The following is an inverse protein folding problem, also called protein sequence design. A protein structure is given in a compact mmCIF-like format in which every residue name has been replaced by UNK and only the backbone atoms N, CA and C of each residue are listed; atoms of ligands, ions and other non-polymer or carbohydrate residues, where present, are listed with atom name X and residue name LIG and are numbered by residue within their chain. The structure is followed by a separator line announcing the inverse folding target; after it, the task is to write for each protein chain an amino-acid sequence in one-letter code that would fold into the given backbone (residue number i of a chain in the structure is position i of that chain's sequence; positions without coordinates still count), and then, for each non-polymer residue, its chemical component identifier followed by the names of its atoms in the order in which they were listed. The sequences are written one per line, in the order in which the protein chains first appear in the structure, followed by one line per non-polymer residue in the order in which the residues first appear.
data_IF_584637360538
#
_entry.id   IF_584637360538
#
_cell.length_a   1.000
_cell.length_b   1.000
_cell.length_c   1.000
_cell.angle_alpha   90.00
_cell.angle_beta   90.00
_cell.angle_gamma   90.00
#
_symmetry.space_group_name_H-M   'P 1'
#
loop_
_entity.id
_entity.type
_entity.pdbx_description
1 polymer ?
#
# COMPACT_ATOMS: atom_id res chain seq x y z
N UNK A 1 -7.84 -2.60 -13.86
CA UNK A 1 -6.40 -1.64 -14.49
C UNK A 1 -6.16 -2.47 -16.09
N UNK A 2 -5.66 -1.56 -16.71
CA UNK A 2 -5.22 -1.63 -18.29
C UNK A 2 -3.64 -2.85 -17.86
N UNK A 3 -3.45 -3.43 -18.84
CA UNK A 3 -1.63 -3.37 -19.01
C UNK A 3 -0.81 -2.66 -18.74
N UNK A 4 -1.40 -1.58 -19.66
CA UNK A 4 -0.59 -0.09 -19.71
C UNK A 4 -0.08 0.17 -18.03
N UNK A 5 -1.16 0.12 -17.16
CA UNK A 5 -1.33 0.85 -15.81
C UNK A 5 -0.54 -0.21 -15.20
N UNK A 6 -0.44 -1.91 -15.58
CA UNK A 6 -0.04 -2.67 -14.58
C UNK A 6 1.54 -2.52 -14.94
N UNK A 7 2.22 -2.36 -16.24
CA UNK A 7 3.71 -2.06 -16.47
C UNK A 7 4.02 -0.81 -15.76
N UNK A 8 3.07 0.32 -15.70
CA UNK A 8 3.45 1.65 -15.58
C UNK A 8 3.67 1.33 -13.78
N UNK A 9 3.01 0.72 -13.42
CA UNK A 9 2.96 0.85 -11.70
C UNK A 9 4.38 0.10 -11.23
N UNK A 10 4.46 -0.97 -12.34
CA UNK A 10 5.47 -1.99 -12.37
C UNK A 10 7.28 -1.42 -12.83
N UNK A 11 6.81 0.08 -13.47
CA UNK A 11 8.04 0.96 -14.04
C UNK A 11 8.67 1.69 -13.29
N UNK A 12 7.32 2.24 -12.67
CA UNK A 12 7.77 3.31 -11.74
C UNK A 12 8.34 3.20 -10.02
N UNK A 13 7.49 1.51 -9.83
CA UNK A 13 8.40 1.20 -8.36
C UNK A 13 9.62 0.60 -8.57
N UNK A 14 10.02 0.68 -10.16
CA UNK A 14 11.59 0.03 -10.24
C UNK A 14 12.69 1.27 -9.92
N UNK A 15 11.48 2.43 -9.97
CA UNK A 15 12.40 4.18 -9.59
C UNK A 15 12.73 3.86 -8.29
N UNK A 16 11.80 3.63 -7.91
CA UNK A 16 11.84 3.65 -6.20
C UNK A 16 11.67 2.80 -4.91
N UNK A 17 11.76 1.99 -5.82
CA UNK A 17 12.60 0.43 -5.02
C UNK A 17 13.96 0.50 -4.56
N UNK A 18 15.05 1.04 -5.06
CA UNK A 18 16.31 1.41 -4.58
C UNK A 18 16.12 2.22 -3.27
N UNK A 19 15.30 3.60 -3.11
CA UNK A 19 15.60 4.08 -1.79
C UNK A 19 14.28 3.66 -1.26
N UNK A 20 13.54 2.72 -1.17
CA UNK A 20 12.53 2.08 -0.45
C UNK A 20 12.53 1.93 0.76
N UNK A 21 13.84 1.99 1.82
CA UNK A 21 13.95 2.37 2.48
C UNK A 21 13.63 3.70 3.70
N UNK A 22 13.95 4.02 2.75
CA UNK A 22 13.90 6.13 2.98
C UNK A 22 12.15 6.19 2.58
N UNK A 23 11.99 5.79 1.31
CA UNK A 23 10.71 6.24 1.14
C UNK A 23 9.49 5.21 2.30
N UNK A 24 9.70 4.30 3.17
CA UNK A 24 8.84 3.60 4.18
C UNK A 24 8.63 4.70 5.39
N UNK A 25 10.23 5.51 5.54
CA UNK A 25 10.32 6.12 6.60
C UNK A 25 9.12 7.04 6.17
N UNK A 26 9.15 8.14 5.11
CA UNK A 26 8.21 8.98 4.88
C UNK A 26 6.96 8.49 5.20
N UNK A 27 6.78 7.71 4.65
CA UNK A 27 4.97 6.62 4.66
C UNK A 27 4.71 6.92 5.78
N UNK A 28 5.56 6.18 6.83
CA UNK A 28 5.11 6.23 7.92
C UNK A 28 4.86 7.57 8.88
N UNK A 29 5.80 8.75 8.52
CA UNK A 29 5.66 9.79 9.34
C UNK A 29 4.60 10.22 8.50
N UNK A 30 4.12 10.54 6.87
CA UNK A 30 2.82 10.79 6.53
C UNK A 30 1.97 10.37 7.25
N UNK A 31 1.85 9.18 7.39
CA UNK A 31 0.73 8.19 7.88
C UNK A 31 -0.14 8.93 9.11
N UNK A 32 1.15 8.64 10.32
CA UNK A 32 0.96 8.80 11.33
C UNK A 32 0.11 10.51 11.53
N UNK A 33 0.98 11.57 10.92
CA UNK A 33 0.92 13.00 10.90
C UNK A 33 -0.55 13.28 10.26
N UNK A 34 -1.10 12.20 9.49
CA UNK A 34 -2.46 12.63 9.13
C UNK A 34 -3.70 11.80 9.59
N UNK A 35 -3.00 10.85 10.04
CA UNK A 35 -3.96 10.20 11.36
C UNK A 35 -3.24 9.40 12.17
N UNK A 36 -3.25 10.32 13.41
CA UNK A 36 -2.59 9.71 14.49
C UNK A 36 -3.35 8.46 15.39
N UNK A 37 -4.04 8.86 15.19
CA UNK A 37 -5.23 7.49 15.50
C UNK A 37 -4.85 6.01 14.56
N UNK A 38 -4.00 6.01 13.72
CA UNK A 38 -3.41 4.79 13.45
C UNK A 38 -2.40 4.45 14.03
N UNK A 39 -1.43 5.71 14.42
CA UNK A 39 -0.23 5.48 15.13
C UNK A 39 -0.54 4.50 16.69
N UNK A 40 -1.59 4.90 17.11
CA UNK A 40 -1.77 3.98 18.25
C UNK A 40 -1.86 2.37 18.27
N UNK A 41 -2.07 1.99 16.76
CA UNK A 41 -2.28 0.41 16.77
C UNK A 41 -0.87 -0.02 15.93
N UNK A 42 0.32 1.13 16.16
CA UNK A 42 1.88 0.21 16.02
C UNK A 42 2.41 0.22 17.55
N UNK A 43 1.99 1.05 18.63
CA UNK A 43 2.81 0.62 19.58
C UNK A 43 3.23 -0.14 20.68
N UNK A 44 3.14 -1.15 19.75
CA UNK A 44 4.20 -2.63 20.21
C UNK A 44 4.88 -2.92 19.27
N UNK A 45 4.84 -2.58 17.84
CA UNK A 45 4.90 -3.08 16.73
C UNK A 45 6.80 -2.21 16.61
N UNK A 46 7.44 -3.51 16.28
CA UNK A 46 8.72 -3.30 16.09
C UNK A 46 8.93 -2.65 14.76
N UNK A 47 8.89 -1.08 14.59
CA UNK A 47 8.75 -0.37 13.29
C UNK A 47 9.91 -0.33 12.10
N UNK A 48 11.04 -0.97 12.41
CA UNK A 48 11.87 -1.41 11.48
C UNK A 48 11.86 -2.40 10.66
N UNK A 49 11.51 -3.45 11.43
CA UNK A 49 10.84 -4.70 11.02
C UNK A 49 9.42 -4.05 10.20
N UNK A 50 8.17 -3.53 10.50
CA UNK A 50 7.42 -3.01 9.82
C UNK A 50 7.27 -2.37 8.64
N UNK A 51 8.66 -1.75 8.34
CA UNK A 51 8.72 -1.04 6.98
C UNK A 51 9.29 -1.61 6.29
N UNK A 52 10.66 -2.91 6.71
CA UNK A 52 10.53 -3.57 5.45
C UNK A 52 9.50 -4.49 5.19
N UNK A 53 8.50 -5.08 6.08
CA UNK A 53 7.44 -5.75 5.51
C UNK A 53 6.30 -4.97 4.96
N UNK A 54 6.74 -3.62 4.76
CA UNK A 54 5.50 -2.94 3.98
C UNK A 54 6.36 -2.88 2.47
N UNK A 55 7.76 -2.80 2.42
CA UNK A 55 8.28 -2.65 1.19
C UNK A 55 7.69 -4.02 0.68
N UNK A 56 8.00 -5.02 1.13
CA UNK A 56 8.64 -6.44 0.79
C UNK A 56 6.41 -6.61 -0.09
N UNK A 57 5.76 -6.49 0.84
CA UNK A 57 4.27 -6.75 0.54
C UNK A 57 3.97 -5.72 -0.81
N UNK A 58 4.49 -4.39 -0.87
CA UNK A 58 4.48 -3.69 -1.74
C UNK A 58 4.98 -4.05 -3.33
N UNK A 59 6.14 -4.92 -2.84
CA UNK A 59 7.01 -5.38 -4.27
C UNK A 59 6.46 -6.39 -4.70
N UNK A 60 5.61 -7.61 -3.73
CA UNK A 60 4.82 -8.64 -4.38
C UNK A 60 3.64 -7.96 -5.05
N UNK A 61 2.85 -7.40 -4.69
CA UNK A 61 1.98 -7.10 -4.84
C UNK A 61 1.92 -6.34 -6.47
N UNK A 62 2.85 -5.38 -6.71
CA UNK A 62 3.72 -4.86 -7.93
C UNK A 62 3.78 -6.08 -9.07
N UNK A 63 4.58 -6.75 -8.32
CA UNK A 63 4.96 -8.25 -9.62
C UNK A 63 4.13 -8.97 -9.69
N UNK A 64 2.97 -9.18 -8.74
CA UNK A 64 1.46 -9.88 -8.80
C UNK A 64 0.51 -8.98 -9.70
N UNK A 65 0.49 -8.03 -10.45
CA UNK A 65 -0.19 -7.11 -10.86
C UNK A 65 -0.88 -7.87 -12.08
N UNK A 66 -0.10 -8.89 -12.59
CA UNK A 66 -0.24 -9.52 -13.98
C UNK A 66 -1.12 -10.55 -13.57
N UNK A 67 -1.44 -11.43 -12.56
CA UNK A 67 -2.11 -12.44 -11.97
C UNK A 67 -2.73 -11.99 -10.59
N UNK A 68 -3.95 -11.16 -11.02
CA UNK A 68 -4.89 -10.93 -10.12
C UNK A 68 -5.71 -11.47 -9.59
N UNK A 69 -5.97 -12.79 -10.07
CA UNK A 69 -6.69 -13.99 -9.16
C UNK A 69 -6.09 -14.60 -7.97
N UNK A 70 -4.94 -14.71 -8.31
CA UNK A 70 -3.60 -14.95 -7.38
C UNK A 70 -3.49 -13.76 -6.02
N UNK A 71 -3.41 -12.68 -6.70
CA UNK A 71 -3.39 -11.37 -5.81
C UNK A 71 -4.73 -11.20 -4.68
N UNK A 72 -5.71 -11.43 -5.37
CA UNK A 72 -6.99 -10.92 -5.04
C UNK A 72 -7.79 -11.99 -3.86
N UNK A 73 -6.50 -13.11 -3.82
CA UNK A 73 -6.88 -14.22 -2.71
C UNK A 73 -5.70 -13.85 -1.86
N UNK A 74 -4.73 -13.95 -1.59
CA UNK A 74 -3.43 -12.95 -0.95
C UNK A 74 -3.78 -11.92 -0.24
N UNK A 75 -4.34 -11.01 -0.64
CA UNK A 75 -5.00 -9.56 -0.34
C UNK A 75 -5.95 -9.80 0.58
N UNK A 76 -6.69 -10.51 -0.02
CA UNK A 76 -8.09 -11.08 1.29
C UNK A 76 -7.82 -11.47 2.32
N UNK A 77 -6.53 -12.31 2.26
CA UNK A 77 -6.61 -12.89 3.57
C UNK A 77 -5.61 -12.25 4.52
N UNK A 78 -4.69 -11.25 3.63
CA UNK A 78 -4.03 -9.94 4.93
C UNK A 78 -4.94 -9.21 4.98
N UNK A 79 -6.25 -8.54 4.54
CA UNK A 79 -7.26 -8.28 5.28
C UNK A 79 -7.84 -8.56 6.47
N UNK A 80 -7.87 -9.98 6.60
CA UNK A 80 -8.98 -10.67 8.02
C UNK A 80 -7.44 -10.75 8.82
N UNK A 81 -6.15 -10.44 8.51
CA UNK A 81 -5.73 -10.46 9.52
C UNK A 81 -5.60 -8.73 9.86
N UNK A 82 -5.59 -7.81 9.18
CA UNK A 82 -5.78 -6.20 9.85
C UNK A 82 -6.87 -6.07 10.35
N UNK A 83 -7.95 -7.07 9.89
CA UNK A 83 -9.23 -6.98 10.27
C UNK A 83 -8.68 -7.14 12.22
N UNK A 84 -7.76 -8.39 12.33
CA UNK A 84 -7.29 -8.50 13.61
C UNK A 84 -6.60 -7.88 14.16
N UNK A 85 -6.03 -7.05 13.90
CA UNK A 85 -4.97 -5.60 14.37
C UNK A 85 -6.02 -4.40 14.87
N UNK A 86 -6.81 -4.29 14.33
CA UNK A 86 -8.12 -2.79 14.47
C UNK A 86 -7.86 -2.47 13.53
N UNK A 87 -7.36 -2.46 12.45
CA UNK A 87 -7.68 -1.73 11.12
C UNK A 87 -9.19 -1.68 10.64
N UNK A 88 -9.67 -0.39 10.62
CA UNK A 88 -10.90 0.08 9.75
C UNK A 88 -11.26 0.64 8.45
N UNK A 89 -12.03 0.42 7.98
CA UNK A 89 -12.19 0.95 6.62
C UNK A 89 -11.60 2.17 6.39
N UNK A 90 -11.95 3.15 7.05
CA UNK A 90 -11.53 4.71 7.43
C UNK A 90 -10.21 4.67 7.59
N UNK A 91 -9.47 3.81 7.80
CA UNK A 91 -7.89 4.22 7.82
C UNK A 91 -7.56 3.55 6.36
N UNK A 92 -7.74 2.94 5.33
CA UNK A 92 -7.35 2.63 4.04
C UNK A 92 -7.73 4.01 3.44
N UNK A 93 -8.11 4.90 3.61
CA UNK A 93 -8.06 6.51 2.82
C UNK A 93 -6.96 7.23 3.45
N UNK A 94 -6.34 7.20 4.30
CA UNK A 94 -5.44 7.69 5.34
C UNK A 94 -3.81 6.70 4.72
N UNK A 95 -3.99 5.25 4.35
CA UNK A 95 -2.99 4.53 4.11
C UNK A 95 -2.80 5.42 2.59
N UNK A 96 -3.64 4.79 1.68
CA UNK A 96 -3.80 5.62 0.35
C UNK A 96 -2.96 7.13 -0.02
N UNK A 97 -3.58 8.18 0.94
CA UNK A 97 -2.86 9.81 0.85
C UNK A 97 -1.63 9.41 0.96
N UNK A 98 -0.94 8.59 2.15
CA UNK A 98 0.14 8.82 2.68
C UNK A 98 1.12 7.51 1.66
N UNK A 99 0.93 6.59 0.66
CA UNK A 99 1.63 5.72 0.26
C UNK A 99 1.21 6.99 -1.26
N UNK A 100 0.73 7.79 -1.83
CA UNK A 100 0.36 8.23 -3.31
C UNK A 100 1.80 9.62 -2.87
N UNK A 101 1.35 10.19 -1.62
CA UNK A 101 2.41 11.10 -1.58
C UNK A 101 3.69 10.53 -1.40
N UNK A 102 4.15 9.63 -0.93
CA UNK A 102 5.17 8.76 -0.57
C UNK A 102 5.89 8.36 -1.99
N UNK A 103 5.25 7.84 -2.88
CA UNK A 103 5.53 7.72 -4.31
C UNK A 103 5.53 8.90 -5.09
N UNK A 104 5.30 10.02 -5.06
CA UNK A 104 4.95 11.25 -5.73
C UNK A 104 6.57 11.83 -5.23
N UNK A 105 6.91 12.15 -4.01
CA UNK A 105 8.15 12.23 -3.46
C UNK A 105 9.02 11.76 -4.03
N UNK A 106 9.09 10.19 -3.71
CA UNK A 106 9.91 9.66 -4.14
C UNK A 106 10.40 9.44 -5.90
N UNK A 107 9.65 9.41 -6.43
CA UNK A 107 9.51 9.87 -8.10
C UNK A 107 9.84 10.85 -9.13
N UNK A 108 9.76 12.28 -8.00
CA UNK A 108 9.91 13.47 -8.51
C UNK A 108 9.45 13.90 -9.75
N UNK A 109 10.34 14.21 -10.86
CA UNK A 109 10.13 14.51 -12.50
C UNK A 109 9.27 13.07 -12.99
N UNK A 110 9.82 11.94 -11.98
CA UNK A 110 9.01 10.39 -12.75
C UNK A 110 7.76 10.06 -12.30
N UNK A 111 6.94 11.21 -11.60
CA UNK A 111 5.57 11.40 -10.81
C UNK A 111 4.83 11.78 -12.08
N UNK A 112 4.46 11.52 -13.20
CA UNK A 112 3.59 11.80 -14.03
C UNK A 112 1.92 11.56 -13.74
N UNK A 113 0.88 12.15 -14.62
CA UNK A 113 -0.36 12.22 -14.41
C UNK A 113 -0.62 10.95 -14.44
N UNK A 114 -0.17 9.94 -15.36
CA UNK A 114 -0.20 8.71 -15.71
C UNK A 114 0.17 7.33 -15.05
N UNK A 115 1.28 7.98 -13.79
CA UNK A 115 1.76 7.30 -13.21
C UNK A 115 0.67 7.70 -11.38
N UNK A 116 0.19 8.78 -11.50
CA UNK A 116 -0.77 8.88 -10.31
C UNK A 116 -1.92 8.45 -9.89
N UNK A 117 -2.61 8.69 -11.30
CA UNK A 117 -3.41 7.60 -12.10
C UNK A 117 -3.63 5.93 -11.81
N UNK A 118 -2.43 5.45 -12.38
CA UNK A 118 -2.00 4.22 -12.04
C UNK A 118 -1.99 3.51 -10.80
N UNK A 119 -1.22 4.67 -10.49
CA UNK A 119 -0.81 3.97 -8.83
C UNK A 119 -2.18 4.01 -7.60
N UNK A 120 -2.97 4.97 -8.26
CA UNK A 120 -4.03 5.20 -7.80
C UNK A 120 -5.45 4.13 -7.62
N UNK A 121 -5.12 3.71 -8.83
CA UNK A 121 -6.34 2.14 -9.53
C UNK A 121 -5.37 1.39 -8.78
N UNK A 122 -4.03 0.75 -8.49
CA UNK A 122 -3.58 -0.30 -7.93
C UNK A 122 -3.88 -0.31 -5.94
N UNK A 123 -3.99 0.95 -5.79
CA UNK A 123 -4.37 1.14 -4.42
C UNK A 123 -5.43 0.89 -4.24
N UNK A 124 -6.55 1.26 -4.81
CA UNK A 124 -8.20 1.03 -4.56
C UNK A 124 -8.72 -0.19 -5.08
N UNK A 125 -7.52 -1.23 -5.98
CA UNK A 125 -7.54 -2.78 -5.97
C UNK A 125 -7.13 -2.94 -4.89
N UNK A 126 -6.51 -3.05 -4.30
CA UNK A 126 -5.57 -3.42 -2.81
C UNK A 126 -6.43 -3.07 -1.71
N UNK A 127 -6.83 -1.82 -1.15
CA UNK A 127 -7.98 -1.66 -0.95
C UNK A 127 -9.09 -2.38 -0.69
N UNK A 128 -9.57 -2.25 -1.66
CA UNK A 128 -11.28 -3.04 -1.57
C UNK A 128 -10.87 -4.74 -1.21
N UNK A 129 -9.70 -5.43 -1.66
CA UNK A 129 -9.66 -6.98 -1.72
C UNK A 129 -9.27 -7.05 -0.10
N UNK A 130 -8.15 -6.16 0.83
CA UNK A 130 -8.17 -6.05 1.77
C UNK A 130 -9.51 -5.89 2.55
N UNK A 131 -10.26 -4.61 2.42
CA UNK A 131 -11.40 -4.51 3.11
C UNK A 131 -12.61 -5.67 3.18
N UNK A 132 -12.62 -6.40 1.78
CA UNK A 132 -13.69 -7.33 1.38
C UNK A 132 -12.66 -8.59 2.44
N UNK A 133 -11.86 -9.16 2.93
CA UNK A 133 -11.43 -9.75 3.46
C UNK A 133 -11.43 -9.59 5.08
N UNK A 134 -11.27 -8.22 5.54
CA UNK A 134 -12.06 -7.79 6.81
C UNK A 134 -13.51 -7.87 7.05
N UNK A 135 -13.82 -7.83 6.02
CA UNK A 135 -15.10 -7.95 6.01
C UNK A 135 -15.72 -9.03 7.45
N UNK A 136 -15.39 -9.99 5.79
CA UNK A 136 -15.84 -11.74 6.21
C UNK A 136 -15.06 -12.35 7.40
N UNK A 137 -13.90 -11.32 8.23
CA UNK A 137 -14.00 -11.95 9.43
C UNK A 137 -14.49 -11.50 10.25
N UNK A 138 -15.42 -10.48 10.44
CA UNK A 138 -16.02 -9.69 11.67
C UNK A 138 -17.44 -10.47 11.21
N UNK A 139 -17.57 -10.97 10.21
CA UNK A 139 -18.97 -11.58 10.20
C UNK A 139 -19.53 -13.18 10.13
#
# INVERSE_FOLDING_TARGET
MTPEEKTLVQTTWKQVAPIAPAAADLFYQRLFEQAPEIESLFGKTDMTAQKSRLIEAVSRTVAGLQDEDSLRTELTALGRRHAGYGVQDSHYESVGAALLWTLETGLGEGWSEEACRAWTQAYGFIARQMSEGAKRATG
#
